data_IF_183685826937
#
_entry.id   IF_183685826937
#
_cell.length_a   1.000
_cell.length_b   1.000
_cell.length_c   1.000
_cell.angle_alpha   90.00
_cell.angle_beta   90.00
_cell.angle_gamma   90.00
#
_symmetry.space_group_name_H-M   'P 1'
#
loop_
_entity.id
_entity.type
_entity.pdbx_description
1 polymer ?
#
# COMPACT_ATOMS: atom_id res chain seq x y z
N UNK A 1 -17.01 -79.60 36.94
CA UNK A 1 -15.79 -80.58 36.93
C UNK A 1 -15.37 -79.89 36.59
N UNK A 2 -13.95 -80.24 37.27
CA UNK A 2 -12.31 -79.36 36.49
C UNK A 2 -11.56 -80.09 35.37
N UNK A 3 -11.32 -79.61 34.78
CA UNK A 3 -9.57 -80.33 34.01
C UNK A 3 -8.96 -79.51 33.86
N UNK A 4 -7.86 -79.39 34.44
CA UNK A 4 -6.29 -78.49 34.56
C UNK A 4 -5.01 -78.19 32.96
N UNK A 5 -4.62 -77.58 32.94
CA UNK A 5 -3.41 -77.84 32.68
C UNK A 5 -2.89 -78.33 30.99
N UNK A 6 -1.61 -77.17 30.56
CA UNK A 6 -1.03 -77.11 29.83
C UNK A 6 -0.31 -75.97 29.94
N UNK A 7 1.34 -75.84 30.75
CA UNK A 7 2.31 -74.51 30.17
C UNK A 7 2.67 -74.94 28.91
N UNK A 8 3.74 -73.84 28.76
CA UNK A 8 4.72 -73.39 27.74
C UNK A 8 4.70 -71.98 27.51
N UNK A 9 6.16 -71.39 27.90
CA UNK A 9 6.62 -71.03 27.72
C UNK A 9 6.78 -70.12 26.18
N UNK A 10 6.42 -69.18 25.65
CA UNK A 10 7.35 -68.11 25.11
C UNK A 10 7.27 -66.54 24.99
N UNK A 11 8.35 -65.92 25.24
CA UNK A 11 8.45 -64.59 24.22
C UNK A 11 7.91 -63.24 25.14
N UNK A 12 7.98 -63.00 26.20
CA UNK A 12 7.85 -61.41 26.42
C UNK A 12 8.89 -60.45 25.48
N UNK A 13 8.53 -60.17 24.32
CA UNK A 13 9.40 -58.69 23.53
C UNK A 13 9.11 -57.51 24.57
N UNK A 14 9.55 -57.57 25.51
CA UNK A 14 8.92 -55.83 26.37
C UNK A 14 10.32 -54.66 25.55
N UNK A 15 9.27 -54.22 24.59
CA UNK A 15 9.46 -52.50 23.87
C UNK A 15 9.89 -52.09 24.46
N UNK A 16 10.81 -51.75 25.26
CA UNK A 16 12.05 -50.89 25.67
C UNK A 16 11.23 -49.68 24.97
N UNK A 17 10.15 -48.35 25.58
CA UNK A 17 9.94 -47.35 25.49
C UNK A 17 10.67 -46.00 25.61
N UNK A 18 11.90 -45.48 24.83
CA UNK A 18 12.54 -44.62 25.05
C UNK A 18 11.75 -43.46 25.67
N UNK A 19 11.92 -43.66 26.78
CA UNK A 19 11.40 -41.77 27.24
C UNK A 19 12.48 -41.03 26.58
N UNK A 20 12.10 -40.39 25.93
CA UNK A 20 12.36 -38.78 25.31
C UNK A 20 12.67 -37.68 26.87
N UNK A 21 13.70 -37.67 26.82
CA UNK A 21 14.50 -36.58 28.01
C UNK A 21 14.31 -35.59 26.98
N UNK A 22 13.63 -34.50 27.70
CA UNK A 22 13.91 -32.83 26.94
C UNK A 22 14.07 -32.09 26.11
N UNK A 23 13.20 -31.21 26.04
CA UNK A 23 13.28 -30.03 25.68
C UNK A 23 13.72 -29.37 24.28
N UNK A 24 13.20 -29.69 22.86
CA UNK A 24 13.49 -28.69 21.81
C UNK A 24 13.51 -27.60 21.71
N UNK A 25 13.80 -26.87 22.62
CA UNK A 25 13.46 -25.10 22.22
C UNK A 25 14.38 -24.98 21.60
N UNK A 26 13.05 -24.81 19.83
CA UNK A 26 14.11 -24.10 19.00
C UNK A 26 14.63 -22.73 19.41
N UNK A 27 15.77 -22.71 19.53
CA UNK A 27 16.84 -21.87 19.68
C UNK A 27 17.31 -20.83 18.30
N UNK A 28 16.50 -19.73 18.44
CA UNK A 28 16.77 -18.99 16.92
C UNK A 28 18.13 -18.49 17.81
N UNK A 29 19.35 -19.14 17.04
CA UNK A 29 20.69 -18.42 16.81
C UNK A 29 20.60 -16.94 15.51
N UNK A 30 20.69 -15.73 16.17
CA UNK A 30 20.38 -14.63 15.81
C UNK A 30 22.58 -14.42 15.20
N UNK A 31 23.27 -15.27 14.95
CA UNK A 31 24.59 -15.19 14.77
C UNK A 31 24.81 -15.18 13.68
N UNK A 32 25.28 -13.85 12.47
CA UNK A 32 25.61 -14.05 11.67
C UNK A 32 26.75 -14.52 11.39
N UNK A 33 27.09 -15.57 10.30
CA UNK A 33 28.62 -16.44 10.10
C UNK A 33 28.90 -15.08 8.86
N UNK A 34 30.12 -14.03 9.33
CA UNK A 34 30.79 -13.09 8.71
C UNK A 34 32.34 -13.19 8.65
N UNK A 35 32.77 -13.91 8.32
CA UNK A 35 34.06 -13.99 8.10
C UNK A 35 34.85 -12.46 8.25
N UNK A 36 35.40 -12.31 9.67
CA UNK A 36 36.64 -10.87 9.76
C UNK A 36 36.11 -9.61 9.25
N UNK A 37 35.75 -9.15 10.74
CA UNK A 37 36.43 -7.66 11.13
C UNK A 37 36.10 -6.61 9.47
N UNK A 38 35.03 -6.44 9.87
CA UNK A 38 34.47 -4.91 9.61
C UNK A 38 33.32 -4.49 10.43
N UNK A 39 33.70 -3.64 11.76
CA UNK A 39 32.86 -3.10 12.20
C UNK A 39 32.11 -2.09 11.33
N UNK A 40 31.01 -2.52 11.06
CA UNK A 40 29.96 -1.94 10.10
C UNK A 40 29.61 -1.03 11.31
N UNK A 41 29.61 0.66 11.12
CA UNK A 41 29.78 1.42 12.03
C UNK A 41 28.14 1.66 11.97
N UNK A 42 26.93 1.52 12.87
CA UNK A 42 25.73 2.00 12.27
C UNK A 42 25.47 2.99 11.21
N UNK A 43 25.54 3.12 9.93
CA UNK A 43 25.33 4.30 9.09
C UNK A 43 24.06 5.35 9.35
N UNK A 44 25.25 6.43 10.11
CA UNK A 44 24.25 7.37 10.39
C UNK A 44 23.45 7.58 8.87
N UNK A 45 22.24 7.90 8.75
CA UNK A 45 21.20 8.73 7.68
C UNK A 45 21.08 9.49 8.57
N UNK A 46 21.72 10.55 7.72
CA UNK A 46 21.26 12.25 8.11
C UNK A 46 20.24 13.12 6.74
N UNK A 47 18.94 13.93 7.89
CA UNK A 47 18.56 14.72 6.80
C UNK A 47 18.80 15.35 6.12
N UNK A 48 19.47 15.42 5.02
CA UNK A 48 20.27 16.57 3.73
C UNK A 48 19.50 16.52 2.52
N UNK A 49 19.19 17.86 2.01
CA UNK A 49 18.33 18.19 0.96
C UNK A 49 19.80 17.76 -0.28
N UNK A 50 19.15 16.68 -1.14
CA UNK A 50 19.99 16.54 -2.27
C UNK A 50 19.11 16.70 -3.83
N UNK A 51 19.73 16.34 -5.00
CA UNK A 51 19.60 16.30 -6.15
C UNK A 51 19.21 14.87 -6.29
N UNK A 52 17.87 14.74 -6.89
CA UNK A 52 17.37 13.46 -7.72
C UNK A 52 18.16 13.00 -8.58
N UNK A 53 18.87 11.68 -8.70
CA UNK A 53 19.27 11.10 -10.11
C UNK A 53 18.41 10.40 -11.01
N UNK A 54 18.38 10.12 -12.50
CA UNK A 54 16.78 9.26 -12.83
C UNK A 54 16.90 7.89 -12.69
N UNK A 55 17.85 7.06 -11.40
CA UNK A 55 17.78 6.21 -11.20
C UNK A 55 17.32 6.32 -9.68
N UNK A 56 17.19 7.06 -8.95
CA UNK A 56 16.61 7.57 -7.40
C UNK A 56 15.23 7.23 -7.86
N UNK A 57 14.49 6.87 -6.40
CA UNK A 57 13.38 6.78 -6.44
C UNK A 57 13.58 7.47 -4.80
N UNK A 58 12.58 8.47 -4.59
CA UNK A 58 12.16 8.94 -3.34
C UNK A 58 11.07 8.22 -2.70
N UNK A 59 11.14 8.22 -1.16
CA UNK A 59 9.80 7.77 -0.98
C UNK A 59 8.18 8.17 -1.02
N UNK A 60 7.04 7.17 -0.92
CA UNK A 60 5.77 7.71 -0.92
C UNK A 60 5.43 8.23 0.53
N UNK A 61 4.23 8.73 0.45
CA UNK A 61 3.31 9.41 1.33
C UNK A 61 2.26 8.13 1.30
N UNK A 62 1.46 8.32 2.83
CA UNK A 62 0.10 8.11 2.94
C UNK A 62 -0.96 8.89 3.24
N UNK A 63 -1.97 9.15 2.84
CA UNK A 63 -2.77 10.28 2.75
C UNK A 63 -4.35 9.59 3.26
N UNK A 64 -5.48 10.23 3.27
CA UNK A 64 -7.20 9.83 3.78
C UNK A 64 -7.54 10.63 2.89
N UNK A 65 -8.36 9.77 2.42
CA UNK A 65 -9.58 10.32 1.14
C UNK A 65 -10.49 11.09 1.34
N UNK A 66 -10.69 12.35 1.71
CA UNK A 66 -11.94 13.30 2.44
C UNK A 66 -12.72 12.76 1.41
N UNK A 67 -12.88 13.33 -0.02
CA UNK A 67 -14.02 13.04 -0.87
C UNK A 67 -13.28 14.09 -2.05
N UNK A 68 -15.02 14.14 -3.21
CA UNK A 68 -14.46 14.71 -4.06
C UNK A 68 -15.61 16.33 -4.75
N UNK A 69 -14.84 17.09 -5.47
CA UNK A 69 -15.31 18.39 -5.64
C UNK A 69 -15.33 18.50 -6.97
N UNK A 70 -15.52 19.41 -7.32
CA UNK A 70 -15.03 20.32 -8.72
C UNK A 70 -14.64 21.76 -8.45
N UNK A 71 -13.82 22.11 -9.57
CA UNK A 71 -12.92 23.25 -9.01
C UNK A 71 -13.26 23.91 -11.00
N UNK A 72 -12.75 25.06 -10.93
CA UNK A 72 -13.53 25.73 -12.18
C UNK A 72 -11.98 26.22 -12.62
N UNK A 73 -11.48 25.80 -13.67
CA UNK A 73 -9.96 26.31 -14.38
C UNK A 73 -10.06 27.48 -14.94
N UNK A 74 -8.79 28.26 -15.08
CA UNK A 74 -8.92 29.72 -15.42
C UNK A 74 -9.27 29.91 -17.15
N UNK A 75 -9.83 28.44 -17.21
CA UNK A 75 -10.34 28.88 -19.30
C UNK A 75 -11.76 28.19 -18.69
N UNK A 76 -12.31 28.20 -17.35
CA UNK A 76 -13.89 28.07 -17.52
C UNK A 76 -14.39 26.32 -17.23
N UNK A 77 -12.79 25.52 -18.04
CA UNK A 77 -13.18 24.04 -17.51
C UNK A 77 -13.86 23.71 -16.24
N UNK A 78 -14.17 22.56 -16.09
CA UNK A 78 -15.21 22.10 -15.16
C UNK A 78 -13.95 21.09 -14.71
N UNK A 79 -13.28 20.88 -13.39
CA UNK A 79 -12.36 19.96 -13.51
C UNK A 79 -13.01 19.14 -11.79
N UNK A 80 -12.90 17.85 -12.21
CA UNK A 80 -13.40 16.66 -11.17
C UNK A 80 -11.67 16.61 -10.17
N UNK A 81 -12.10 16.77 -9.00
CA UNK A 81 -11.26 16.45 -8.10
C UNK A 81 -11.18 15.67 -6.76
N UNK A 82 -10.52 14.73 -6.72
CA UNK A 82 -10.49 13.94 -5.44
C UNK A 82 -9.38 14.73 -3.97
N UNK A 83 -9.71 15.16 -3.10
CA UNK A 83 -9.09 15.84 -2.29
C UNK A 83 -8.70 14.40 -1.32
N UNK A 84 -7.04 14.88 -0.84
CA UNK A 84 -6.38 13.77 -0.18
C UNK A 84 -5.75 14.68 1.33
N UNK A 85 -5.90 13.72 2.26
CA UNK A 85 -5.35 14.75 3.36
C UNK A 85 -4.38 13.62 3.89
N UNK A 86 -3.26 14.66 4.24
CA UNK A 86 -2.00 13.96 5.06
C UNK A 86 -1.74 14.14 5.83
N UNK A 87 -2.09 13.08 7.29
CA UNK A 87 -2.40 13.02 8.55
C UNK A 87 -1.13 12.27 9.04
N UNK A 88 -0.37 13.43 9.72
CA UNK A 88 1.04 13.05 10.74
C UNK A 88 1.59 11.95 9.87
N UNK A 89 2.44 11.87 8.58
CA UNK A 89 2.95 11.12 8.20
C UNK A 89 4.55 11.14 8.99
N UNK A 90 4.93 9.94 9.51
CA UNK A 90 5.94 9.61 10.03
C UNK A 90 7.29 8.64 9.70
N UNK A 91 8.20 8.32 9.28
CA UNK A 91 9.31 7.45 9.17
C UNK A 91 9.25 6.74 10.52
N UNK A 92 8.35 5.27 10.54
CA UNK A 92 8.98 4.34 11.55
C UNK A 92 9.62 3.82 11.51
N UNK A 93 10.23 3.03 10.70
CA UNK A 93 11.36 2.06 10.52
C UNK A 93 11.95 2.02 9.26
N UNK A 94 13.40 2.60 9.12
CA UNK A 94 14.66 2.56 7.99
C UNK A 94 14.60 0.74 7.57
N UNK A 95 14.54 0.33 6.20
CA UNK A 95 14.91 -0.96 6.09
C UNK A 95 16.06 -1.01 5.30
N UNK A 96 17.37 -1.98 5.65
CA UNK A 96 18.66 -2.01 4.58
C UNK A 96 19.01 -3.17 3.83
N UNK A 97 19.58 -3.04 2.79
CA UNK A 97 20.26 -4.57 2.59
C UNK A 97 20.42 -5.61 3.31
N UNK A 98 21.69 -4.98 4.36
CA UNK A 98 22.33 -5.24 5.32
C UNK A 98 21.79 -6.67 5.85
N UNK A 99 20.51 -5.80 6.44
CA UNK A 99 19.24 -6.77 7.30
C UNK A 99 18.14 -7.43 7.00
N UNK A 100 17.70 -6.53 5.49
CA UNK A 100 16.29 -7.28 5.29
C UNK A 100 16.49 -7.55 3.78
N UNK A 101 17.86 -7.13 3.25
CA UNK A 101 17.72 -7.44 1.86
C UNK A 101 17.00 -6.33 0.51
N UNK A 102 16.73 -5.66 1.63
CA UNK A 102 16.55 -4.33 0.31
C UNK A 102 16.50 -3.05 0.77
N UNK A 103 16.14 -2.08 0.35
CA UNK A 103 16.07 -0.35 1.07
C UNK A 103 14.59 -0.19 0.74
N UNK A 104 13.66 0.05 1.96
CA UNK A 104 12.40 0.47 2.20
C UNK A 104 12.12 1.43 3.26
N UNK A 105 11.71 2.89 3.13
CA UNK A 105 11.28 3.45 4.69
C UNK A 105 9.43 2.98 4.55
N UNK A 106 9.42 2.50 6.13
CA UNK A 106 8.50 2.27 6.50
C UNK A 106 7.94 3.43 6.90
N UNK A 107 6.58 3.82 6.33
CA UNK A 107 5.95 5.45 6.76
C UNK A 107 4.78 4.84 7.85
N UNK A 108 4.39 5.91 8.62
CA UNK A 108 2.97 5.44 9.56
C UNK A 108 2.55 6.39 9.37
N UNK A 109 1.03 6.68 9.80
CA UNK A 109 0.16 7.76 9.39
C UNK A 109 -0.90 7.78 10.41
N UNK A 110 -1.47 8.98 11.22
CA UNK A 110 -2.59 8.89 11.92
C UNK A 110 -2.58 8.54 12.89
N UNK A 111 -2.66 9.48 13.99
CA UNK A 111 -2.58 8.90 15.25
C UNK A 111 -3.18 7.86 15.69
N UNK A 112 -3.06 6.71 16.70
CA UNK A 112 -3.69 5.58 17.40
C UNK A 112 -3.13 5.17 18.61
N UNK A 113 -4.07 5.80 19.98
CA UNK A 113 -4.09 5.29 21.38
C UNK A 113 -3.67 3.98 21.15
N UNK A 114 -2.73 3.74 22.35
CA UNK A 114 -2.25 2.10 22.76
C UNK A 114 -3.11 1.63 23.03
N UNK A 115 -4.62 1.78 23.86
CA UNK A 115 -5.12 0.44 23.81
C UNK A 115 -5.74 0.22 22.72
N UNK A 116 -5.76 0.75 21.53
CA UNK A 116 -6.25 0.05 20.17
C UNK A 116 -5.01 -0.39 19.55
N UNK A 117 -4.07 -0.56 19.83
CA UNK A 117 -3.15 -1.44 19.56
C UNK A 117 -2.87 -2.43 19.95
N UNK A 118 -2.02 -3.61 19.43
CA UNK A 118 -1.66 -5.08 19.78
C UNK A 118 -0.15 -4.65 20.57
N UNK A 119 -0.07 -5.11 21.37
CA UNK A 119 1.10 -5.28 22.23
C UNK A 119 2.29 -5.40 21.30
N UNK A 120 2.46 -6.09 20.36
CA UNK A 120 4.19 -6.56 19.21
C UNK A 120 3.70 -4.90 18.47
N UNK A 121 3.04 -4.12 18.09
CA UNK A 121 3.00 -3.30 17.16
C UNK A 121 3.05 -2.04 18.54
N UNK A 122 2.81 -1.78 19.73
CA UNK A 122 3.27 -0.98 20.61
C UNK A 122 4.87 -1.04 21.06
N UNK A 123 5.09 -2.81 20.86
CA UNK A 123 6.71 -2.85 21.02
C UNK A 123 7.37 -1.98 20.06
N UNK A 124 6.87 -2.39 19.07
CA UNK A 124 7.77 -1.95 17.42
C UNK A 124 7.85 -0.50 17.56
N UNK A 125 6.89 0.30 18.08
CA UNK A 125 6.52 1.67 18.12
C UNK A 125 7.70 2.61 18.79
N UNK A 126 7.81 1.83 20.29
CA UNK A 126 8.49 2.32 20.96
C UNK A 126 9.86 1.74 21.51
N UNK A 127 10.16 0.74 20.44
CA UNK A 127 11.78 0.12 19.91
C UNK A 127 12.39 1.68 19.25
N UNK A 128 11.74 2.11 18.47
CA UNK A 128 11.56 2.89 17.45
C UNK A 128 11.90 4.63 17.89
N UNK A 129 10.43 4.59 19.15
CA UNK A 129 11.03 5.84 19.65
C UNK A 129 9.89 7.16 18.63
N UNK A 130 9.34 6.30 17.64
CA UNK A 130 7.83 7.10 17.41
C UNK A 130 6.56 7.02 17.67
N UNK A 131 5.76 8.00 17.33
CA UNK A 131 4.49 7.70 18.06
C UNK A 131 3.78 7.00 17.41
N UNK A 132 2.66 6.50 18.22
CA UNK A 132 1.77 5.25 17.59
C UNK A 132 0.52 5.96 16.52
N UNK A 133 1.12 4.97 15.60
CA UNK A 133 0.03 5.25 14.46
C UNK A 133 -0.60 4.41 13.76
N UNK A 134 -2.03 4.42 13.30
CA UNK A 134 -3.06 3.54 12.86
C UNK A 134 -2.91 2.83 11.57
N UNK A 135 -1.92 3.66 10.36
CA UNK A 135 -1.65 2.72 9.00
C UNK A 135 -0.04 2.73 9.08
N UNK A 136 0.32 1.38 8.72
CA UNK A 136 1.56 1.29 8.41
C UNK A 136 1.71 0.79 6.91
N UNK A 137 2.67 1.59 5.89
CA UNK A 137 3.13 1.47 4.77
C UNK A 137 4.71 1.16 4.25
N UNK A 138 5.08 0.57 3.70
CA UNK A 138 6.26 0.30 3.14
C UNK A 138 6.17 0.41 1.71
N UNK A 139 7.76 1.60 1.84
CA UNK A 139 7.75 2.74 0.53
C UNK A 139 9.42 2.04 0.02
N UNK A 140 9.39 1.03 -1.14
CA UNK A 140 11.07 0.73 -1.33
C UNK A 140 11.56 1.84 -2.52
N UNK A 141 12.58 2.18 -1.64
CA UNK A 141 13.21 3.60 -1.81
C UNK A 141 14.98 3.03 -2.37
N UNK A 142 15.24 3.75 -2.93
CA UNK A 142 16.72 3.57 -3.55
C UNK A 142 17.48 4.68 -1.97
N UNK A 143 19.20 4.00 -1.92
CA UNK A 143 20.11 4.10 -1.06
C UNK A 143 20.07 5.74 -0.83
N UNK A 144 20.17 6.28 -1.75
CA UNK A 144 20.10 7.86 -1.85
C UNK A 144 18.97 9.02 -1.18
N UNK A 145 17.18 7.69 -1.30
CA UNK A 145 16.65 8.82 -0.58
C UNK A 145 16.35 8.11 0.40
N UNK A 146 17.09 7.87 1.62
CA UNK A 146 17.24 6.97 2.67
C UNK A 146 16.95 8.25 3.42
N UNK A 147 15.54 8.14 4.64
CA UNK A 147 15.07 9.08 5.44
C UNK A 147 15.52 8.60 7.11
N UNK A 148 15.91 9.33 8.41
CA UNK A 148 15.71 8.96 9.45
C UNK A 148 14.69 8.77 9.87
N UNK A 149 14.42 7.95 11.05
CA UNK A 149 13.35 7.38 11.55
C UNK A 149 13.05 9.04 12.58
N UNK A 150 11.66 8.91 12.42
CA UNK A 150 11.01 9.92 13.45
C UNK A 150 10.89 11.42 11.98
N UNK A 151 11.65 11.39 11.02
CA UNK A 151 11.36 12.38 9.91
C UNK A 151 9.82 12.46 9.43
N UNK A 152 9.21 13.62 9.59
CA UNK A 152 8.23 13.89 9.02
C UNK A 152 8.08 14.16 7.52
N UNK A 153 7.00 13.91 6.98
CA UNK A 153 6.78 13.43 5.60
C UNK A 153 5.41 15.11 4.93
N UNK A 154 5.53 15.88 4.86
CA UNK A 154 4.39 17.35 4.47
C UNK A 154 4.08 16.69 3.32
N UNK A 155 2.67 17.50 2.87
CA UNK A 155 2.28 17.49 1.50
C UNK A 155 2.78 18.09 0.00
N UNK A 156 4.16 19.01 0.50
CA UNK A 156 5.33 19.66 -0.25
C UNK A 156 6.27 19.08 -0.07
N UNK A 157 6.26 17.34 0.28
CA UNK A 157 7.02 16.04 -0.70
C UNK A 157 6.21 16.23 -2.27
N UNK A 158 5.38 16.61 -2.27
CA UNK A 158 4.65 16.62 -4.02
C UNK A 158 4.47 18.19 -4.56
N UNK A 159 4.67 18.03 -5.72
CA UNK A 159 4.98 19.70 -6.27
C UNK A 159 3.51 19.33 -7.05
N UNK A 160 2.87 20.54 -7.19
CA UNK A 160 1.54 20.78 -8.35
C UNK A 160 2.26 20.54 -9.61
N UNK A 161 1.51 19.92 -10.79
CA UNK A 161 1.93 19.77 -11.82
C UNK A 161 2.54 18.41 -12.25
N UNK A 162 3.29 17.90 -11.00
CA UNK A 162 3.14 16.32 -11.53
C UNK A 162 2.34 15.06 -11.55
N UNK A 163 2.71 14.04 -11.90
CA UNK A 163 2.17 12.96 -11.75
C UNK A 163 1.88 12.20 -10.67
N UNK A 164 1.12 11.35 -10.03
CA UNK A 164 1.41 10.34 -9.25
C UNK A 164 0.81 9.21 -9.26
N UNK A 165 0.96 7.84 -8.79
CA UNK A 165 0.59 6.57 -8.51
C UNK A 165 -0.09 6.80 -7.56
N UNK A 166 -1.72 6.22 -7.08
CA UNK A 166 -2.23 5.94 -6.05
C UNK A 166 -3.02 4.95 -5.87
N UNK A 167 -3.01 3.96 -5.22
CA UNK A 167 -2.75 2.55 -4.22
C UNK A 167 -4.10 2.40 -3.16
N UNK A 168 -4.99 2.48 -3.68
CA UNK A 168 -5.85 2.39 -2.09
C UNK A 168 -6.55 0.89 -2.64
N UNK A 169 -7.61 0.41 -1.21
CA UNK A 169 -8.84 -0.63 -1.38
C UNK A 169 -9.43 0.48 -2.26
N UNK A 170 -9.87 -0.42 -3.11
CA UNK A 170 -11.70 -0.45 -3.89
C UNK A 170 -13.16 -0.49 -2.82
N UNK A 171 -13.70 0.15 -2.93
CA UNK A 171 -15.12 0.14 -2.20
C UNK A 171 -15.51 -1.86 -2.64
N UNK A 172 -15.95 -2.32 -1.39
CA UNK A 172 -16.25 -3.62 -1.31
C UNK A 172 -18.22 -3.16 -2.05
N UNK A 173 -18.23 -4.19 -2.57
CA UNK A 173 -19.82 -4.86 -3.44
C UNK A 173 -20.24 -5.58 -3.08
N UNK A 174 -19.70 -6.53 -1.99
CA UNK A 174 -20.14 -8.06 -1.84
C UNK A 174 -20.17 -8.89 -2.72
N UNK A 175 -20.94 -9.90 -2.71
CA UNK A 175 -21.17 -10.86 -4.21
C UNK A 175 -21.57 -10.66 -4.61
N UNK A 176 -21.02 -10.93 -6.17
CA UNK A 176 -22.21 -9.95 -7.09
C UNK A 176 -22.02 -11.02 -8.61
N UNK A 177 -23.17 -11.21 -8.90
CA UNK A 177 -23.51 -11.84 -10.20
C UNK A 177 -22.54 -11.51 -11.54
N UNK A 178 -22.74 -12.41 -12.41
CA UNK A 178 -21.72 -12.26 -13.86
C UNK A 178 -21.58 -11.25 -14.55
N UNK A 179 -23.05 -10.45 -14.31
CA UNK A 179 -23.67 -9.45 -15.25
C UNK A 179 -22.49 -8.10 -14.25
N UNK A 180 -22.93 -7.75 -13.44
CA UNK A 180 -22.29 -6.20 -12.79
C UNK A 180 -20.81 -6.72 -12.61
N UNK A 181 -20.40 -8.14 -12.21
CA UNK A 181 -18.79 -8.70 -11.65
C UNK A 181 -17.89 -8.13 -12.61
N UNK A 182 -18.65 -9.13 -14.25
CA UNK A 182 -17.81 -9.14 -15.43
C UNK A 182 -18.28 -8.09 -16.63
N UNK A 183 -19.41 -7.55 -16.93
CA UNK A 183 -19.81 -7.05 -17.70
C UNK A 183 -20.84 -8.31 -18.78
N UNK A 184 -21.04 -9.22 -18.30
CA UNK A 184 -21.66 -10.00 -19.38
C UNK A 184 -22.81 -9.59 -19.49
N UNK A 185 -23.24 -10.10 -20.95
CA UNK A 185 -25.01 -9.66 -21.15
C UNK A 185 -25.74 -10.38 -20.52
N UNK A 186 -26.66 -9.96 -20.73
CA UNK A 186 -28.54 -11.09 -20.36
C UNK A 186 -28.35 -12.14 -21.34
N UNK A 187 -30.13 -12.72 -21.56
CA UNK A 187 -30.34 -13.36 -22.31
C UNK A 187 -32.22 -12.39 -22.41
N UNK A 188 -32.77 -12.57 -23.81
CA UNK A 188 -33.82 -11.98 -23.71
C UNK A 188 -34.68 -12.13 -22.42
N UNK A 189 -35.43 -10.76 -22.30
CA UNK A 189 -36.49 -10.68 -21.19
C UNK A 189 -37.76 -11.07 -21.67
N UNK A 190 -38.45 -11.07 -23.50
CA UNK A 190 -39.82 -11.27 -23.33
C UNK A 190 -39.92 -12.79 -24.31
N UNK A 191 -38.84 -13.11 -24.87
CA UNK A 191 -39.02 -14.23 -25.83
C UNK A 191 -38.71 -16.00 -25.35
N UNK A 192 -39.90 -16.16 -24.41
CA UNK A 192 -39.94 -17.31 -23.87
C UNK A 192 -38.71 -17.77 -22.89
N UNK A 193 -37.62 -17.11 -22.45
CA UNK A 193 -36.76 -17.36 -21.44
C UNK A 193 -36.97 -17.57 -20.45
N UNK A 194 -37.19 -18.52 -19.43
CA UNK A 194 -36.97 -19.23 -18.04
C UNK A 194 -36.24 -18.88 -17.14
N UNK A 195 -36.36 -18.43 -16.38
CA UNK A 195 -35.29 -18.12 -14.97
C UNK A 195 -33.33 -17.89 -15.42
N UNK A 196 -33.38 -17.96 -16.73
CA UNK A 196 -32.24 -17.53 -16.93
C UNK A 196 -31.50 -16.26 -17.16
N UNK A 197 -32.43 -15.10 -17.07
CA UNK A 197 -31.97 -13.96 -17.58
C UNK A 197 -30.55 -13.24 -17.36
N UNK A 198 -30.17 -13.62 -16.16
CA UNK A 198 -29.39 -13.36 -15.09
C UNK A 198 -28.12 -13.84 -15.09
N UNK A 199 -28.39 -15.39 -15.85
CA UNK A 199 -27.31 -16.66 -16.27
C UNK A 199 -25.97 -16.09 -16.79
N UNK A 200 -24.93 -16.49 -16.27
CA UNK A 200 -23.62 -16.56 -16.57
C UNK A 200 -23.40 -17.66 -18.10
N UNK A 201 -24.55 -18.22 -19.08
CA UNK A 201 -24.25 -18.94 -19.64
C UNK A 201 -23.47 -20.17 -19.72
N UNK A 202 -22.91 -20.47 -21.02
CA UNK A 202 -22.30 -22.07 -20.73
C UNK A 202 -20.57 -21.71 -20.18
N UNK A 203 -20.08 -22.39 -19.28
CA UNK A 203 -19.17 -22.60 -18.86
C UNK A 203 -18.41 -23.56 -19.60
N UNK A 204 -18.30 -24.40 -20.33
CA UNK A 204 -17.35 -24.98 -20.87
C UNK A 204 -17.83 -25.88 -22.09
N UNK A 205 -17.08 -26.95 -22.42
CA UNK A 205 -17.04 -27.86 -23.54
C UNK A 205 -17.80 -28.89 -23.12
N UNK A 206 -18.23 -30.14 -23.62
CA UNK A 206 -18.73 -31.22 -23.64
C UNK A 206 -17.22 -32.10 -23.16
N UNK A 207 -16.81 -32.71 -24.02
CA UNK A 207 -15.80 -33.68 -24.07
C UNK A 207 -14.49 -33.70 -23.94
N UNK A 208 -13.38 -33.07 -24.35
CA UNK A 208 -12.65 -32.33 -24.15
C UNK A 208 -12.74 -31.11 -23.74
N UNK A 209 -11.96 -30.70 -22.86
CA UNK A 209 -11.18 -30.75 -21.94
C UNK A 209 -12.23 -31.38 -20.84
N UNK A 210 -13.18 -31.47 -20.51
CA UNK A 210 -13.98 -32.51 -19.60
C UNK A 210 -13.95 -31.41 -17.84
N UNK A 211 -13.48 -29.72 -18.27
CA UNK A 211 -13.62 -29.63 -16.97
C UNK A 211 -13.92 -27.94 -17.32
N UNK A 212 -13.87 -27.02 -16.50
CA UNK A 212 -14.22 -25.84 -16.63
C UNK A 212 -12.32 -25.25 -16.22
N UNK A 213 -12.25 -24.49 -17.62
CA UNK A 213 -10.40 -23.85 -17.24
C UNK A 213 -10.87 -23.08 -15.94
N UNK A 214 -9.30 -23.10 -15.68
CA UNK A 214 -8.98 -22.05 -14.43
C UNK A 214 -8.96 -20.90 -15.08
N UNK A 215 -9.59 -19.56 -14.33
CA UNK A 215 -9.55 -18.30 -14.53
C UNK A 215 -10.82 -17.84 -15.08
N UNK A 216 -11.58 -18.61 -15.56
CA UNK A 216 -12.97 -18.57 -16.02
C UNK A 216 -13.49 -17.50 -14.96
N UNK A 217 -14.50 -16.59 -16.07
CA UNK A 217 -15.18 -15.41 -15.16
C UNK A 217 -16.75 -15.72 -14.50
N UNK A 218 -16.50 -16.35 -13.29
CA UNK A 218 -17.75 -16.43 -12.98
C UNK A 218 -18.53 -15.03 -11.38
N UNK A 219 -19.53 -15.31 -10.78
CA UNK A 219 -20.23 -14.75 -10.07
C UNK A 219 -19.39 -14.77 -8.77
N UNK A 220 -19.42 -14.12 -7.84
CA UNK A 220 -18.50 -13.58 -6.69
C UNK A 220 -18.16 -12.36 -5.81
N UNK A 221 -16.98 -12.15 -4.68
CA UNK A 221 -16.88 -10.92 -4.52
C UNK A 221 -16.22 -9.93 -4.91
N UNK A 222 -16.63 -8.95 -5.34
CA UNK A 222 -16.35 -7.76 -5.73
C UNK A 222 -16.23 -6.48 -5.38
N UNK A 223 -14.98 -5.94 -5.67
CA UNK A 223 -14.02 -4.94 -4.80
C UNK A 223 -13.98 -5.31 -3.42
N UNK A 224 -13.23 -4.59 -2.61
CA UNK A 224 -12.14 -4.57 -1.44
C UNK A 224 -11.01 -5.16 -1.93
N UNK A 225 -10.69 -4.86 -3.16
CA UNK A 225 -9.58 -5.52 -3.48
C UNK A 225 -8.36 -3.77 -4.05
N UNK A 226 -6.97 -4.08 -3.54
CA UNK A 226 -6.13 -3.30 -3.54
C UNK A 226 -6.18 -2.73 -5.37
N UNK A 227 -6.03 -1.68 -5.63
CA UNK A 227 -5.93 -1.29 -6.93
C UNK A 227 -4.74 0.24 -6.88
N UNK A 228 -4.28 0.43 -8.19
CA UNK A 228 -3.42 1.45 -7.95
C UNK A 228 -4.04 2.84 -9.88
N UNK A 229 -4.76 3.59 -9.44
CA UNK A 229 -4.66 3.96 -10.57
C UNK A 229 -3.41 5.09 -10.95
N UNK A 230 -2.68 4.96 -12.16
CA UNK A 230 -1.40 5.78 -12.57
C UNK A 230 -1.86 6.98 -12.86
N UNK A 231 -0.74 7.86 -13.01
CA UNK A 231 -0.74 9.02 -13.87
C UNK A 231 -1.44 10.01 -13.12
N UNK A 232 -1.69 10.08 -12.33
CA UNK A 232 -3.02 10.89 -11.93
C UNK A 232 -2.03 12.20 -11.66
N UNK A 233 -2.64 13.08 -11.96
CA UNK A 233 -2.11 14.54 -11.61
C UNK A 233 -2.79 15.40 -11.03
N UNK A 234 -1.69 16.40 -10.09
CA UNK A 234 -1.64 17.03 -8.88
C UNK A 234 -1.92 18.45 -9.45
N UNK A 235 -3.38 18.75 -8.91
CA UNK A 235 -3.39 19.98 -9.44
C UNK A 235 -3.29 21.05 -8.16
N UNK A 236 -3.56 21.06 -6.72
CA UNK A 236 -3.61 21.88 -6.05
C UNK A 236 -2.36 21.02 -4.68
N UNK A 237 -1.99 22.04 -3.99
CA UNK A 237 -1.43 21.44 -2.60
C UNK A 237 -1.91 22.45 -1.64
N UNK A 238 -2.19 22.42 -0.54
CA UNK A 238 -2.14 23.17 0.66
C UNK A 238 -1.32 23.11 1.82
N UNK A 239 -0.11 23.57 2.00
CA UNK A 239 0.49 22.94 3.36
C UNK A 239 0.06 23.23 4.17
N UNK A 240 -0.64 24.47 4.61
CA UNK A 240 -1.36 24.61 6.24
C UNK A 240 -2.06 23.60 6.60
N UNK A 241 -3.05 22.74 5.75
CA UNK A 241 -3.92 21.90 6.18
C UNK A 241 -3.50 20.59 5.75
N UNK A 242 -2.18 20.53 5.18
CA UNK A 242 -1.58 19.54 4.62
C UNK A 242 -2.66 18.11 3.58
N UNK A 243 -3.43 19.64 2.71
CA UNK A 243 -4.70 18.69 1.60
C UNK A 243 -3.53 18.92 0.29
N UNK A 244 -3.69 17.54 -0.80
CA UNK A 244 -4.01 17.78 -1.61
C UNK A 244 -4.86 17.14 -2.68
N UNK A 245 -4.61 18.36 -3.72
CA UNK A 245 -5.87 18.21 -5.20
C UNK A 245 -5.73 17.35 -5.85
N UNK A 246 -6.48 15.78 -6.77
CA UNK A 246 -6.12 15.35 -7.38
C UNK A 246 -6.92 15.32 -8.54
N UNK A 247 -6.48 15.53 -9.84
CA UNK A 247 -7.42 15.21 -10.95
C UNK A 247 -7.76 13.59 -10.88
N UNK A 248 -9.53 14.07 -10.64
CA UNK A 248 -10.20 12.76 -11.22
C UNK A 248 -10.72 11.75 -10.13
N UNK A 249 -10.64 10.60 -10.18
CA UNK A 249 -10.92 9.25 -9.17
C UNK A 249 -9.62 8.59 -8.28
N UNK A 250 -9.97 8.50 -6.86
CA UNK A 250 -9.13 7.80 -6.40
C UNK A 250 -9.63 6.69 -5.66
N UNK A 251 -9.20 5.51 -5.82
CA UNK A 251 -9.80 4.03 -5.30
C UNK A 251 -10.36 4.20 -3.74
N UNK A 252 -11.80 4.04 -3.60
CA UNK A 252 -11.72 3.68 -1.74
C UNK A 252 -13.28 4.59 -1.66
N UNK A 253 -13.57 4.52 -0.39
CA UNK A 253 -14.35 5.43 0.08
C UNK A 253 -13.88 6.89 0.64
N UNK A 254 -14.74 7.71 1.58
CA UNK A 254 -14.09 8.62 1.95
C UNK A 254 -13.64 7.91 3.76
N UNK A 255 -12.82 8.80 4.08
CA UNK A 255 -11.60 8.27 4.83
C UNK A 255 -11.10 7.03 5.26
N UNK A 256 -10.71 6.43 3.50
CA UNK A 256 -10.01 5.44 3.58
C UNK A 256 -8.80 5.70 3.50
N UNK A 257 -7.83 4.82 3.97
CA UNK A 257 -5.99 5.14 3.64
C UNK A 257 -6.14 4.71 2.29
N UNK A 258 -5.33 5.73 1.25
CA UNK A 258 -4.58 5.73 0.10
C UNK A 258 -3.19 5.66 0.23
N UNK A 259 -2.40 5.10 -0.97
CA UNK A 259 -0.76 5.28 -0.61
C UNK A 259 -0.76 5.64 -2.15
N UNK A 260 0.05 7.15 -1.90
CA UNK A 260 0.56 7.92 -3.04
C UNK A 260 1.80 7.90 -3.11
N UNK A 261 2.50 7.85 -4.27
CA UNK A 261 3.66 7.82 -4.84
C UNK A 261 4.15 8.29 -6.03
N UNK A 262 5.49 8.36 -5.99
CA UNK A 262 5.75 9.20 -7.58
C UNK A 262 5.32 8.57 -8.70
N UNK A 263 4.96 8.72 -10.50
CA UNK A 263 4.11 7.77 -11.13
C UNK A 263 5.20 7.36 -11.63
N UNK A 264 5.31 5.87 -12.05
CA UNK A 264 6.27 4.96 -12.98
C UNK A 264 6.31 5.46 -14.21
N UNK A 265 5.36 5.43 -14.83
CA UNK A 265 5.46 6.00 -16.39
C UNK A 265 5.46 7.33 -16.92
N UNK A 266 4.46 8.31 -16.08
CA UNK A 266 5.41 9.68 -16.35
C UNK A 266 6.35 10.34 -15.59
N UNK A 267 7.17 10.12 -15.12
CA UNK A 267 8.52 10.39 -14.21
C UNK A 267 8.02 11.61 -14.13
N UNK A 268 8.35 12.27 -13.01
CA UNK A 268 8.31 13.18 -12.74
C UNK A 268 9.39 14.37 -13.07
N UNK A 269 9.96 15.56 -13.04
CA UNK A 269 10.68 16.58 -13.99
C UNK A 269 11.72 16.43 -12.45
N UNK A 270 12.63 15.90 -12.42
CA UNK A 270 13.58 15.69 -11.58
C UNK A 270 13.93 17.01 -10.84
N UNK A 271 13.95 18.14 -11.66
CA UNK A 271 14.39 19.51 -11.09
C UNK A 271 13.63 19.94 -10.45
N UNK A 272 12.26 19.47 -10.32
CA UNK A 272 11.38 20.80 -9.53
C UNK A 272 11.30 20.01 -7.86
N UNK A 273 11.32 18.36 -8.36
CA UNK A 273 10.87 18.05 -6.64
C UNK A 273 12.12 18.32 -5.73
N UNK A 274 11.62 18.09 -4.34
CA UNK A 274 12.33 18.14 -3.59
C UNK A 274 12.63 16.77 -2.72
N UNK A 275 14.09 16.25 -2.59
CA UNK A 275 14.43 15.46 -2.42
C UNK A 275 15.83 15.09 -1.25
N UNK A 276 16.12 13.79 -0.42
CA UNK A 276 14.81 13.14 -0.37
C UNK A 276 13.47 13.27 0.18
N UNK A 277 12.93 14.60 0.43
CA UNK A 277 12.01 15.05 0.51
C UNK A 277 11.90 16.30 1.04
N UNK A 278 10.61 17.21 1.00
CA UNK A 278 10.92 18.65 1.47
C UNK A 278 10.88 18.81 2.87
N UNK A 279 12.03 19.16 3.11
CA UNK A 279 11.94 19.80 4.83
C UNK A 279 11.69 21.00 4.80
N UNK A 280 11.03 21.48 5.95
CA UNK A 280 10.34 22.96 6.48
C UNK A 280 11.89 23.44 6.55
N UNK A 281 12.18 24.67 6.55
CA UNK A 281 12.94 25.86 6.87
C UNK A 281 12.18 26.36 8.02
N UNK A 282 13.68 26.69 9.38
CA UNK A 282 12.81 26.67 10.98
C UNK A 282 12.01 27.94 10.91
N UNK A 283 12.36 28.77 10.03
CA UNK A 283 11.86 30.39 10.03
C UNK A 283 10.38 30.70 9.05
N UNK A 284 9.57 29.17 8.28
CA UNK A 284 8.28 29.34 8.56
C UNK A 284 7.04 28.66 9.22
N UNK A 285 6.30 30.14 9.15
CA UNK A 285 5.24 29.78 10.12
C UNK A 285 4.27 28.87 8.75
N UNK A 286 4.29 27.73 9.57
CA UNK A 286 3.16 26.91 8.71
C UNK A 286 1.82 27.36 7.99
N UNK A 287 0.91 28.27 9.86
CA UNK A 287 0.02 28.75 9.28
C UNK A 287 -0.22 30.07 8.34
N UNK A 288 1.15 30.77 8.14
CA UNK A 288 1.26 31.79 6.74
C UNK A 288 1.21 31.13 5.54
N UNK A 289 1.17 29.86 5.50
CA UNK A 289 1.26 29.12 4.10
C UNK A 289 0.37 29.29 3.19
N UNK A 290 -0.10 29.91 2.06
CA UNK A 290 -0.67 29.55 0.64
C UNK A 290 -1.01 28.53 0.34
N UNK A 291 -1.95 27.97 -0.74
CA UNK A 291 -2.31 27.05 -1.77
C UNK A 291 -1.47 27.15 -2.22
N UNK A 292 -0.71 26.67 -2.84
CA UNK A 292 0.17 26.30 -4.14
C UNK A 292 -0.75 25.75 -5.07
N UNK A 293 -1.15 26.08 -6.42
CA UNK A 293 -2.25 25.75 -7.63
C UNK A 293 -1.07 25.91 -8.82
N UNK A 294 -1.21 24.51 -9.86
CA UNK A 294 -0.18 24.45 -10.91
C UNK A 294 -0.61 25.07 -11.72
N UNK A 295 0.33 26.10 -12.19
CA UNK A 295 -0.01 27.08 -13.72
C UNK A 295 -0.36 26.39 -14.66
N UNK A 296 -1.52 26.36 -15.52
CA UNK A 296 -1.75 25.37 -16.51
C UNK A 296 -1.03 26.44 -17.87
N UNK A 297 -0.88 27.17 -18.26
CA UNK A 297 -0.23 28.16 -19.01
C UNK A 297 -1.25 29.57 -19.45
N UNK A 298 -0.57 29.75 -20.29
CA UNK A 298 -1.08 31.35 -21.00
C UNK A 298 -2.10 30.46 -22.48
N UNK A 299 -1.74 29.19 -22.90
CA UNK A 299 -2.68 29.09 -23.96
C UNK A 299 -3.82 28.12 -23.64
N UNK A 300 -5.19 29.12 -24.29
CA UNK A 300 -5.92 27.86 -23.96
C UNK A 300 -6.49 26.70 -24.65
N UNK A 301 -6.62 25.59 -24.01
CA UNK A 301 -6.87 24.91 -24.43
C UNK A 301 -8.02 24.79 -25.42
N UNK A 302 -9.02 25.10 -25.28
CA UNK A 302 -10.10 25.50 -25.95
C UNK A 302 -10.20 26.17 -27.31
N UNK A 303 -9.48 26.85 -27.69
CA UNK A 303 -9.00 27.98 -28.63
C UNK A 303 -7.86 27.44 -29.22
N UNK A 304 -7.57 26.40 -28.90
CA UNK A 304 -6.22 25.95 -29.61
C UNK A 304 -6.50 25.34 -31.05
N UNK A 305 -8.13 24.52 -30.46
CA UNK A 305 -8.62 23.44 -31.91
C UNK A 305 -8.86 24.09 -32.77
N UNK A 306 -8.89 24.83 -33.09
CA UNK A 306 -9.37 25.75 -34.31
C UNK A 306 -8.51 26.10 -35.50
#
# INVERSE_FOLDING_TARGET
MSAASRGLISRLKTVLIPQRTLTQFRNFSSEILTPHNEVLRPRIIEPKPGVMTKQSKRTGAIAIKCGMTALWDKWGARVPISVLWFDDNIVSQVKTVEKEGFFALQVGCSHKKEKHLTKPEVGHFRAQGVPMMRKLKEFPVTEDALLPVGTSINVRHFVPGQHVDITGITKGKGFQGVMKRHHFPGLPASHGVSKAHRSGGSTGQRDAPGKVFKGRKMAGRMGGKQRTVKNVWVYKIDPKRNLMWVRGQVPGAEGNFVFVKDAFYEKPDVSTLPFPTYFSPEDEDEDSLEPITVDLGELDPFMAAD
#
